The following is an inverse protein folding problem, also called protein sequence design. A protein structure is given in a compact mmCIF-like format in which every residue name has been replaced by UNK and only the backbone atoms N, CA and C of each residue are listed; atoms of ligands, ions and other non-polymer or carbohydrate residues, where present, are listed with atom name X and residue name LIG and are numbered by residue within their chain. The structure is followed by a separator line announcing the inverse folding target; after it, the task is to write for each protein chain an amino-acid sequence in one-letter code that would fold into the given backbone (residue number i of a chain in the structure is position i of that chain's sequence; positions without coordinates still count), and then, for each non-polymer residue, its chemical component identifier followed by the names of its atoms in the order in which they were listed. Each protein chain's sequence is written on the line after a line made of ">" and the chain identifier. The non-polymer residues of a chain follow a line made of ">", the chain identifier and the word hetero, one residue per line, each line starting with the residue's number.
data_IF_654957025660
#
_entry.id   IF_654957025660
#
_cell.length_a   1.000
_cell.length_b   1.000
_cell.length_c   1.000
_cell.angle_alpha   90.00
_cell.angle_beta   90.00
_cell.angle_gamma   90.00
#
_symmetry.space_group_name_H-M   'P 1'
#
loop_
_entity.id
_entity.type
_entity.pdbx_description
1 polymer ?
#
# COMPACT_ATOMS: atom_id res chain seq x y z
N UNK A 1 47.84 5.34 27.56
CA UNK A 1 47.49 6.52 26.71
C UNK A 1 46.35 6.23 26.01
N UNK A 2 44.85 6.63 26.26
CA UNK A 2 43.75 5.92 25.58
C UNK A 2 43.59 7.44 24.69
N UNK A 3 43.54 6.88 23.43
CA UNK A 3 43.19 7.28 22.54
C UNK A 3 41.45 7.35 22.19
N UNK A 4 41.16 8.38 22.64
CA UNK A 4 39.42 8.68 22.71
C UNK A 4 39.45 9.55 21.05
N UNK A 5 38.80 8.15 20.15
CA UNK A 5 38.39 8.78 19.07
C UNK A 5 37.04 9.58 19.32
N UNK A 6 37.53 11.08 18.64
CA UNK A 6 36.31 11.92 18.40
C UNK A 6 35.64 11.79 18.10
N UNK A 7 34.19 11.18 18.36
CA UNK A 7 32.84 11.05 18.13
C UNK A 7 32.12 11.66 17.27
N UNK A 8 32.80 11.99 16.10
CA UNK A 8 32.43 12.66 14.50
C UNK A 8 31.09 12.42 14.03
N UNK A 9 30.12 13.16 14.04
CA UNK A 9 28.91 13.44 13.19
C UNK A 9 27.91 13.08 14.17
N UNK A 10 26.98 13.73 14.73
CA UNK A 10 25.76 14.09 15.21
C UNK A 10 25.06 14.75 13.68
N UNK A 11 25.15 13.91 12.78
CA UNK A 11 24.55 15.33 11.54
C UNK A 11 22.85 15.18 11.82
N UNK A 12 22.74 16.53 11.84
CA UNK A 12 21.55 17.15 11.45
C UNK A 12 20.94 16.91 9.80
N UNK A 13 21.67 16.16 9.13
CA UNK A 13 21.13 15.53 8.22
C UNK A 13 20.72 13.63 7.73
N UNK A 14 21.11 13.01 9.00
CA UNK A 14 20.77 11.72 8.99
C UNK A 14 19.39 11.70 8.69
N UNK A 15 18.64 10.74 7.54
CA UNK A 15 17.35 10.44 7.75
C UNK A 15 16.54 9.72 8.92
N UNK A 16 15.54 10.55 9.30
CA UNK A 16 14.58 9.89 10.47
C UNK A 16 14.38 8.47 10.57
N UNK A 17 14.84 8.06 11.64
CA UNK A 17 14.58 6.60 12.29
C UNK A 17 13.06 6.16 12.13
N UNK A 18 12.99 4.84 11.59
CA UNK A 18 11.59 4.24 11.70
C UNK A 18 11.77 3.02 12.12
N UNK A 19 11.15 2.41 13.29
CA UNK A 19 11.19 1.19 14.11
C UNK A 19 9.85 0.16 14.27
N UNK A 20 8.92 0.93 13.95
CA UNK A 20 7.59 0.54 13.72
C UNK A 20 6.56 0.55 12.27
N UNK A 21 5.87 -0.82 11.82
CA UNK A 21 5.01 0.46 11.01
C UNK A 21 4.06 1.27 11.32
N UNK A 22 3.62 2.15 12.00
CA UNK A 22 2.81 2.91 12.25
C UNK A 22 3.92 4.56 11.89
N UNK A 23 5.20 4.33 12.42
CA UNK A 23 6.17 5.36 11.62
C UNK A 23 6.41 5.29 10.37
N UNK A 24 6.59 4.37 9.81
CA UNK A 24 6.63 4.00 8.47
C UNK A 24 5.50 4.56 7.54
N UNK A 25 4.76 4.10 7.82
CA UNK A 25 3.15 4.29 7.09
C UNK A 25 2.17 4.75 8.48
N UNK A 26 2.04 5.92 8.34
CA UNK A 26 1.23 7.00 8.86
C UNK A 26 -0.13 7.16 8.99
N UNK A 27 -1.17 7.25 10.09
CA UNK A 27 -2.18 7.77 9.75
C UNK A 27 -2.47 8.39 8.94
N UNK A 28 -3.20 8.97 8.04
CA UNK A 28 -3.47 10.67 7.83
C UNK A 28 -5.08 10.87 7.45
N UNK A 29 -5.37 11.81 8.39
CA UNK A 29 -7.08 12.19 8.02
C UNK A 29 -7.06 13.03 6.98
N UNK A 30 -8.26 13.57 6.52
CA UNK A 30 -8.22 14.01 4.91
C UNK A 30 -8.05 15.33 5.34
N UNK A 31 -8.06 16.16 6.54
CA UNK A 31 -7.81 17.44 6.78
C UNK A 31 -6.09 17.47 6.97
N UNK A 32 -5.52 16.41 7.06
CA UNK A 32 -3.83 16.63 7.26
C UNK A 32 -3.14 17.78 5.92
N UNK A 33 -2.64 18.63 6.47
CA UNK A 33 -1.66 19.09 5.39
C UNK A 33 -0.96 17.85 4.28
N UNK A 34 -0.89 18.40 3.39
CA UNK A 34 0.13 17.06 2.09
C UNK A 34 1.49 17.18 2.72
N UNK A 35 2.08 16.73 3.10
CA UNK A 35 3.70 16.93 3.80
C UNK A 35 4.69 16.50 2.29
N UNK A 36 5.70 17.05 2.24
CA UNK A 36 6.51 16.61 0.73
C UNK A 36 6.66 14.90 0.42
N UNK A 37 6.39 14.88 -0.91
CA UNK A 37 6.03 13.96 -2.32
C UNK A 37 6.37 12.65 -1.38
N UNK A 38 7.82 12.85 -1.42
CA UNK A 38 8.87 11.72 -0.84
C UNK A 38 9.61 11.87 0.37
N UNK A 39 9.92 11.12 1.24
CA UNK A 39 11.43 11.09 2.14
C UNK A 39 12.24 10.12 2.09
N UNK A 40 13.58 10.01 2.88
CA UNK A 40 14.18 8.96 2.64
C UNK A 40 14.26 8.57 4.68
N UNK A 41 13.59 7.42 4.84
CA UNK A 41 13.87 6.92 6.56
C UNK A 41 15.01 5.94 6.25
N UNK A 42 15.17 5.53 7.69
CA UNK A 42 16.34 4.64 8.10
C UNK A 42 15.87 3.39 9.00
N UNK A 43 15.70 1.99 8.63
CA UNK A 43 15.25 1.05 9.52
C UNK A 43 16.49 0.67 10.26
N UNK A 44 16.58 1.18 11.64
CA UNK A 44 17.64 0.60 12.12
C UNK A 44 17.98 -0.85 12.58
N UNK A 45 16.37 -1.37 12.72
CA UNK A 45 16.49 -2.63 12.84
C UNK A 45 17.00 -3.55 11.80
N UNK A 46 16.52 -2.98 10.70
CA UNK A 46 16.81 -3.64 9.38
C UNK A 46 18.22 -3.25 8.43
N UNK A 47 18.74 -2.16 9.22
CA UNK A 47 20.27 -2.05 9.22
C UNK A 47 19.88 -1.07 7.16
N UNK A 48 18.66 -0.55 6.83
CA UNK A 48 18.40 -0.22 5.72
C UNK A 48 17.66 1.21 5.68
N UNK A 49 18.12 1.79 4.15
CA UNK A 49 17.08 3.13 3.92
C UNK A 49 15.63 2.72 3.32
N UNK A 50 14.64 3.49 3.64
CA UNK A 50 13.50 3.13 2.35
C UNK A 50 13.46 4.45 2.20
N UNK A 51 13.17 4.67 0.90
CA UNK A 51 12.44 5.86 -0.24
C UNK A 51 10.97 5.70 0.45
N UNK A 52 10.10 6.69 0.73
CA UNK A 52 8.53 6.64 1.02
C UNK A 52 8.02 7.49 0.05
N UNK A 53 7.14 7.24 -0.60
CA UNK A 53 6.10 8.10 -1.28
C UNK A 53 5.19 7.97 -0.69
N UNK A 54 3.90 9.43 -0.79
CA UNK A 54 2.87 9.39 0.07
C UNK A 54 1.83 10.45 -1.45
N UNK A 55 2.34 10.36 -2.38
CA UNK A 55 1.38 10.69 -4.08
C UNK A 55 -0.01 9.57 -3.08
N UNK A 56 -1.19 10.30 -4.45
CA UNK A 56 -2.24 10.26 -4.76
C UNK A 56 -1.95 8.70 -5.83
N UNK A 57 -2.89 7.79 -5.84
CA UNK A 57 -2.93 7.19 -6.80
C UNK A 57 -3.96 7.67 -7.59
N UNK A 58 -3.71 7.26 -9.15
CA UNK A 58 -4.46 7.79 -10.37
C UNK A 58 -5.65 5.99 -11.15
N UNK A 59 -5.98 5.96 -11.41
CA UNK A 59 -6.63 5.30 -12.72
C UNK A 59 -5.24 4.33 -13.70
N UNK A 60 -4.51 4.97 -13.88
CA UNK A 60 -3.46 4.29 -14.90
C UNK A 60 -2.63 3.63 -13.75
N UNK A 61 -2.48 3.72 -12.51
CA UNK A 61 -1.64 2.99 -11.26
C UNK A 61 -2.55 2.09 -11.23
N UNK A 62 -3.91 2.18 -11.30
CA UNK A 62 -4.97 0.78 -10.43
C UNK A 62 -4.75 0.04 -11.93
N UNK A 63 -4.52 0.42 -13.21
CA UNK A 63 -4.74 -0.29 -14.50
C UNK A 63 -3.41 -1.24 -14.71
N UNK A 64 -2.14 -0.61 -14.22
CA UNK A 64 -0.84 -0.82 -14.60
C UNK A 64 -0.93 -2.52 -13.79
N UNK A 65 -1.52 -2.52 -12.59
CA UNK A 65 -1.46 -3.65 -11.81
C UNK A 65 -2.40 -4.45 -11.74
N UNK A 66 -3.54 -3.91 -12.54
CA UNK A 66 -4.82 -4.83 -12.51
C UNK A 66 -5.03 -6.60 -13.02
N UNK A 67 -3.94 -6.63 -13.71
CA UNK A 67 -3.48 -7.86 -14.58
C UNK A 67 -3.33 -8.87 -13.17
N UNK A 68 -2.53 -8.50 -11.95
CA UNK A 68 -2.32 -9.33 -10.88
C UNK A 68 -3.36 -9.09 -9.73
N UNK A 69 -4.53 -7.74 -9.55
CA UNK A 69 -5.06 -7.93 -8.62
C UNK A 69 -6.69 -9.05 -9.45
N UNK A 70 -6.50 -9.10 -10.58
CA UNK A 70 -7.57 -10.35 -11.23
C UNK A 70 -7.46 -11.75 -11.28
N UNK A 71 -6.50 -11.99 -10.71
CA UNK A 71 -5.55 -13.70 -11.37
C UNK A 71 -4.15 -13.96 -10.51
N UNK A 72 -4.19 -13.32 -10.01
CA UNK A 72 -2.57 -13.44 -8.83
C UNK A 72 -3.07 -14.17 -7.87
N UNK A 73 -2.94 -14.98 -7.59
CA UNK A 73 -2.63 -15.88 -6.18
C UNK A 73 -1.97 -15.39 -5.76
N UNK A 74 -2.57 -14.66 -4.01
CA UNK A 74 -1.92 -13.98 -3.08
C UNK A 74 -0.26 -15.21 -2.62
N UNK A 75 0.49 -14.22 -2.08
CA UNK A 75 1.96 -14.82 -1.76
C UNK A 75 2.78 -15.54 -2.58
N UNK A 76 1.92 -15.42 -3.97
CA UNK A 76 3.45 -16.00 -5.48
C UNK A 76 3.76 -14.72 -6.12
N UNK A 77 5.07 -15.10 -6.57
CA UNK A 77 5.65 -14.36 -7.47
C UNK A 77 5.23 -14.52 -9.15
N UNK A 78 5.17 -13.33 -9.64
CA UNK A 78 4.83 -13.28 -10.87
C UNK A 78 5.39 -12.42 -12.00
N UNK A 79 5.89 -12.62 -13.32
CA UNK A 79 6.75 -11.53 -14.04
C UNK A 79 5.30 -11.10 -14.32
N UNK A 80 5.68 -9.07 -14.72
CA UNK A 80 4.35 -8.67 -15.49
C UNK A 80 4.78 -8.98 -17.31
N UNK A 81 3.09 -9.19 -17.58
CA UNK A 81 3.13 -9.95 -18.79
C UNK A 81 3.18 -8.85 -19.88
N UNK A 82 4.23 -9.21 -20.98
CA UNK A 82 4.37 -8.33 -21.91
C UNK A 82 3.76 -7.88 -23.24
N UNK A 83 2.85 -8.94 -23.64
CA UNK A 83 1.29 -8.69 -24.39
C UNK A 83 0.12 -9.26 -24.00
N UNK A 84 -0.98 -8.53 -24.44
CA UNK A 84 -2.46 -9.14 -24.79
C UNK A 84 -2.73 -9.72 -25.76
N UNK A 85 -3.17 -10.97 -25.65
CA UNK A 85 -4.57 -11.39 -24.76
C UNK A 85 -3.52 -12.63 -23.90
N UNK A 86 -3.72 -12.00 -22.64
CA UNK A 86 -2.80 -12.38 -21.24
C UNK A 86 -3.96 -14.08 -21.17
N UNK A 87 -3.76 -14.98 -21.63
CA UNK A 87 -4.34 -16.32 -21.07
C UNK A 87 -3.67 -16.75 -19.70
N UNK A 88 -2.15 -16.96 -19.46
CA UNK A 88 -1.84 -16.93 -18.04
C UNK A 88 -0.58 -16.35 -17.57
N UNK A 89 -0.52 -16.21 -16.30
CA UNK A 89 0.57 -15.36 -15.74
C UNK A 89 1.55 -16.28 -15.27
N UNK A 90 2.80 -16.13 -15.70
CA UNK A 90 3.71 -16.45 -15.78
C UNK A 90 4.24 -16.15 -14.34
N UNK A 91 4.38 -17.58 -13.62
CA UNK A 91 4.88 -17.53 -12.51
C UNK A 91 6.28 -17.60 -12.24
N UNK A 92 6.71 -16.70 -11.34
CA UNK A 92 7.87 -17.12 -10.98
C UNK A 92 8.57 -18.29 -10.38
N UNK A 93 9.91 -19.12 -10.80
CA UNK A 93 10.01 -20.38 -10.46
C UNK A 93 11.31 -20.55 -9.17
N UNK A 94 10.95 -20.04 -8.11
CA UNK A 94 12.00 -20.16 -7.03
C UNK A 94 13.16 -21.09 -7.22
N UNK A 95 12.78 -22.17 -7.92
CA UNK A 95 13.62 -23.29 -8.06
C UNK A 95 15.07 -22.80 -8.61
N UNK A 96 15.17 -22.11 -9.49
CA UNK A 96 16.11 -21.60 -10.48
C UNK A 96 16.38 -20.24 -10.48
N UNK A 97 15.89 -19.29 -9.85
CA UNK A 97 15.90 -17.68 -9.14
C UNK A 97 15.35 -17.12 -7.75
N UNK A 98 15.99 -16.52 -7.18
CA UNK A 98 15.56 -16.02 -6.03
C UNK A 98 15.40 -14.44 -6.28
N UNK A 99 13.70 -13.89 -5.36
CA UNK A 99 14.01 -12.34 -5.32
C UNK A 99 15.16 -11.64 -4.78
N UNK A 100 15.46 -10.61 -5.56
CA UNK A 100 16.85 -9.76 -4.92
C UNK A 100 16.55 -9.14 -3.87
N UNK A 101 17.08 -8.85 -3.08
CA UNK A 101 16.88 -7.35 -1.79
C UNK A 101 17.68 -6.47 -2.11
N UNK A 102 16.41 -5.62 -2.49
CA UNK A 102 17.19 -4.42 -2.35
C UNK A 102 17.60 -3.02 -1.53
N UNK A 103 18.62 -2.72 -1.79
CA UNK A 103 18.84 -1.65 -0.80
C UNK A 103 18.81 -0.83 -0.24
N UNK A 104 18.00 -0.14 -0.87
CA UNK A 104 16.91 1.17 -1.07
C UNK A 104 15.50 0.64 -1.59
N UNK A 105 14.73 -0.22 -1.10
CA UNK A 105 13.48 -0.27 -1.65
C UNK A 105 12.42 1.17 -1.49
N UNK A 106 11.47 0.88 -2.04
CA UNK A 106 10.31 1.91 -2.21
C UNK A 106 9.21 1.70 -1.80
N UNK A 107 8.43 2.43 -0.72
CA UNK A 107 6.79 2.00 0.11
C UNK A 107 6.22 3.32 -0.49
N UNK A 108 5.45 2.99 -1.33
CA UNK A 108 4.25 3.51 -1.88
C UNK A 108 3.11 3.53 -0.64
N UNK A 109 3.52 4.82 0.23
CA UNK A 109 2.14 4.52 0.89
C UNK A 109 0.57 5.16 0.39
N UNK A 110 0.03 4.96 -0.21
CA UNK A 110 -1.40 5.28 -0.89
C UNK A 110 -2.50 5.54 0.03
N UNK A 111 -3.54 6.54 -0.53
CA UNK A 111 -4.73 6.39 0.81
C UNK A 111 -5.29 5.04 0.87
N UNK A 112 -5.22 4.22 0.25
CA UNK A 112 -5.53 2.80 1.26
C UNK A 112 -4.70 2.47 1.89
N UNK A 113 -2.91 2.62 2.11
CA UNK A 113 -2.51 2.44 3.41
C UNK A 113 -2.13 3.54 4.33
N UNK A 114 -2.81 4.64 4.11
CA UNK A 114 -2.64 5.70 5.18
C UNK A 114 -4.06 6.15 5.87
N UNK A 115 -4.96 6.29 5.09
CA UNK A 115 -6.39 6.59 5.19
C UNK A 115 -7.35 5.44 6.27
N UNK A 116 -7.20 6.17 7.67
CA UNK A 116 -7.90 5.23 8.64
C UNK A 116 -9.51 4.95 8.50
N UNK A 117 -10.07 4.18 9.20
CA UNK A 117 -11.57 3.78 9.06
C UNK A 117 -12.34 4.85 9.40
N UNK A 118 -11.48 5.48 10.44
CA UNK A 118 -12.27 6.33 11.28
C UNK A 118 -12.00 8.05 10.62
N UNK A 119 -12.00 8.30 9.53
CA UNK A 119 -11.51 9.46 8.85
C UNK A 119 -12.74 10.59 8.65
N UNK A 120 -11.98 11.42 8.83
CA UNK A 120 -12.85 12.89 9.21
C UNK A 120 -13.70 13.45 8.03
N UNK A 121 -15.02 13.61 8.47
CA UNK A 121 -16.20 13.95 7.53
C UNK A 121 -16.23 15.46 7.32
N UNK A 122 -16.07 15.91 6.44
CA UNK A 122 -15.88 17.58 6.28
C UNK A 122 -17.65 17.95 5.87
N UNK A 123 -17.99 17.03 5.08
CA UNK A 123 -19.22 17.57 3.45
C UNK A 123 -20.78 17.03 4.36
N UNK A 124 -21.17 17.87 5.40
CA UNK A 124 -22.21 17.54 6.34
C UNK A 124 -23.53 17.85 5.41
N UNK A 125 -24.19 17.08 4.53
CA UNK A 125 -25.29 17.37 3.93
C UNK A 125 -26.65 17.34 4.99
N UNK A 126 -26.48 16.31 5.97
CA UNK A 126 -27.52 16.35 7.17
C UNK A 126 -27.62 17.46 8.27
N UNK A 127 -27.29 18.40 7.74
CA UNK A 127 -27.29 20.33 8.61
C UNK A 127 -27.06 20.07 10.07
N UNK A 128 -26.44 18.83 10.41
CA UNK A 128 -25.93 18.95 11.97
C UNK A 128 -24.63 19.73 12.28
N UNK A 129 -24.76 20.96 11.94
CA UNK A 129 -23.34 21.96 12.01
C UNK A 129 -24.31 22.73 12.38
N UNK A 130 -24.96 22.90 13.37
CA UNK A 130 -25.88 23.95 13.46
C UNK A 130 -25.51 24.78 15.24
N UNK A 131 -25.02 23.72 15.95
CA UNK A 131 -24.98 23.74 17.23
C UNK A 131 -23.31 24.25 18.41
N UNK A 132 -22.41 23.60 17.73
CA UNK A 132 -21.19 23.72 17.79
C UNK A 132 -20.08 24.34 17.33
N UNK A 133 -18.96 25.04 17.46
CA UNK A 133 -17.66 26.12 17.05
C UNK A 133 -17.55 24.79 15.86
N UNK A 134 -18.09 25.39 14.58
CA UNK A 134 -17.80 24.41 13.26
C UNK A 134 -15.88 24.47 13.24
N UNK A 135 -15.56 23.15 13.81
CA UNK A 135 -13.83 22.88 13.50
C UNK A 135 -13.72 22.48 12.24
N UNK A 136 -14.65 22.40 10.91
CA UNK A 136 -14.80 21.88 9.30
C UNK A 136 -15.19 20.47 9.81
N UNK A 137 -14.76 19.56 10.46
CA UNK A 137 -15.17 18.06 10.49
C UNK A 137 -16.94 18.26 11.31
N UNK A 138 -17.71 17.00 10.51
CA UNK A 138 -18.97 16.67 11.11
C UNK A 138 -18.60 15.17 11.83
N UNK A 139 -18.29 15.62 13.21
CA UNK A 139 -18.18 14.28 14.39
C UNK A 139 -19.20 13.23 14.42
N UNK A 140 -20.87 13.96 14.19
CA UNK A 140 -21.99 12.58 14.14
C UNK A 140 -22.24 12.10 12.48
N UNK A 141 -21.31 12.59 11.31
CA UNK A 141 -21.29 11.92 10.42
C UNK A 141 -20.13 11.12 10.15
N UNK A 142 -18.75 11.58 10.73
CA UNK A 142 -17.61 11.03 11.09
C UNK A 142 -18.08 9.60 11.66
N UNK A 143 -18.76 9.46 12.97
CA UNK A 143 -19.22 8.53 13.65
C UNK A 143 -20.29 7.35 12.95
N UNK A 144 -20.91 7.83 12.37
CA UNK A 144 -21.80 6.61 11.68
C UNK A 144 -21.42 6.41 10.30
N UNK A 145 -20.28 7.02 9.74
CA UNK A 145 -19.69 6.45 8.61
C UNK A 145 -18.81 5.49 9.23
N UNK A 146 -17.90 5.63 10.09
CA UNK A 146 -16.76 5.09 11.22
C UNK A 146 -17.55 3.95 10.97
N UNK A 147 -18.42 3.80 12.25
CA UNK A 147 -19.46 2.95 12.77
C UNK A 147 -19.38 1.07 11.03
N UNK A 148 -20.53 2.28 10.34
CA UNK A 148 -20.49 1.61 8.99
C UNK A 148 -19.47 0.69 8.11
N UNK A 149 -18.20 1.22 8.59
CA UNK A 149 -17.09 1.03 8.19
C UNK A 149 -16.70 -0.52 8.87
N UNK A 150 -16.18 -0.06 10.33
CA UNK A 150 -16.32 -1.22 11.24
C UNK A 150 -17.41 -2.70 11.20
N UNK A 151 -18.40 -2.71 10.34
CA UNK A 151 -19.07 -3.49 10.60
C UNK A 151 -19.32 -3.83 8.97
N UNK A 152 -18.42 -3.45 8.44
CA UNK A 152 -18.16 -3.85 6.87
C UNK A 152 -16.79 -5.04 6.63
N UNK A 153 -16.68 -5.68 6.03
CA UNK A 153 -15.73 -6.92 5.92
C UNK A 153 -14.54 -5.91 4.94
N UNK A 154 -13.38 -5.38 4.95
CA UNK A 154 -12.72 -4.51 3.83
C UNK A 154 -11.59 -6.06 3.26
N UNK A 155 -11.01 -5.62 2.64
CA UNK A 155 -10.20 -6.37 1.75
C UNK A 155 -8.81 -5.90 1.43
N UNK A 156 -7.83 -5.35 1.84
CA UNK A 156 -6.64 -4.31 1.58
C UNK A 156 -5.45 -5.25 0.79
N UNK A 157 -5.36 -4.84 -0.65
CA UNK A 157 -4.30 -5.33 -1.19
C UNK A 157 -3.12 -4.92 -1.63
N UNK A 158 -2.33 -5.37 -1.57
CA UNK A 158 -0.89 -4.28 -1.27
C UNK A 158 0.37 -5.08 -2.22
N UNK A 159 1.06 -4.34 -3.71
CA UNK A 159 1.44 -5.38 -4.51
C UNK A 159 2.63 -5.12 -4.00
N UNK A 160 3.90 -5.68 -3.72
CA UNK A 160 5.07 -5.81 -3.82
C UNK A 160 6.13 -6.06 -4.84
N UNK A 161 7.07 -5.87 -5.18
CA UNK A 161 7.75 -5.77 -6.24
C UNK A 161 9.20 -5.73 -5.83
N UNK A 162 9.96 -6.88 -6.56
CA UNK A 162 11.74 -6.95 -6.67
C UNK A 162 12.39 -7.55 -7.76
N UNK A 163 13.63 -7.13 -8.37
CA UNK A 163 14.34 -7.87 -8.99
C UNK A 163 14.35 -9.36 -8.97
N UNK A 164 13.97 -10.46 -9.98
CA UNK A 164 14.47 -11.58 -9.76
C UNK A 164 16.11 -12.03 -9.92
N UNK A 165 17.02 -12.34 -9.43
CA UNK A 165 17.69 -12.80 -9.66
C UNK A 165 18.30 -14.22 -10.39
N UNK A 166 19.24 -14.75 -10.53
CA UNK A 166 19.96 -15.77 -11.36
C UNK A 166 20.70 -16.66 -9.66
N UNK A 167 19.99 -17.95 -9.32
CA UNK A 167 21.33 -18.36 -8.08
C UNK A 167 23.15 -18.65 -8.65
N UNK A 168 23.56 -18.07 -7.54
CA UNK A 168 24.81 -17.79 -7.91
C UNK A 168 25.60 -18.94 -8.38
N UNK A 169 25.14 -19.79 -8.59
CA UNK A 169 25.19 -21.68 -9.06
C UNK A 169 25.15 -21.38 -10.44
N UNK A 170 24.78 -20.45 -11.00
CA UNK A 170 24.07 -20.45 -12.99
C UNK A 170 24.89 -18.97 -13.02
N UNK A 171 26.48 -18.40 -13.30
CA UNK A 171 27.25 -17.79 -13.65
C UNK A 171 27.08 -17.06 -14.48
N UNK A 172 25.23 -16.20 -14.88
CA UNK A 172 25.58 -15.18 -15.70
C UNK A 172 24.45 -14.10 -15.17
N UNK A 173 25.46 -12.97 -15.10
CA UNK A 173 24.81 -11.80 -15.18
C UNK A 173 23.95 -10.68 -15.82
N UNK A 174 22.73 -11.61 -15.80
CA UNK A 174 22.13 -10.74 -17.22
C UNK A 174 20.89 -10.35 -15.76
N UNK A 175 21.01 -8.89 -16.26
CA UNK A 175 20.29 -7.85 -15.23
C UNK A 175 19.09 -8.95 -14.70
N UNK A 176 18.57 -8.67 -13.40
CA UNK A 176 17.17 -8.98 -13.21
C UNK A 176 16.37 -9.05 -13.56
N UNK A 177 15.23 -9.53 -13.99
CA UNK A 177 13.87 -9.01 -14.48
C UNK A 177 13.18 -8.59 -12.92
N UNK A 178 12.00 -7.43 -13.38
CA UNK A 178 11.12 -7.54 -12.40
C UNK A 178 10.52 -8.26 -12.02
N UNK A 179 9.86 -8.71 -11.34
CA UNK A 179 9.15 -9.40 -10.69
C UNK A 179 8.01 -8.88 -9.59
N UNK A 180 6.63 -9.33 -9.29
CA UNK A 180 5.64 -8.92 -8.68
C UNK A 180 4.84 -9.85 -7.59
N UNK A 181 4.16 -9.16 -6.41
CA UNK A 181 3.52 -10.23 -5.72
C UNK A 181 2.30 -9.61 -5.33
N UNK A 182 1.11 -10.01 -4.99
CA UNK A 182 -0.06 -9.82 -4.18
C UNK A 182 -0.14 -10.31 -2.88
N UNK A 183 0.24 -9.12 -2.38
CA UNK A 183 -0.60 -9.25 -0.06
C UNK A 183 -1.83 -8.67 -0.49
N UNK A 184 -2.43 -9.91 0.41
CA UNK A 184 -3.82 -9.65 0.76
C UNK A 184 -4.17 -9.54 2.66
N UNK A 185 -4.86 -8.69 2.86
CA UNK A 185 -4.99 -8.07 4.28
C UNK A 185 -6.52 -7.73 4.56
N UNK A 186 -6.76 -8.51 5.70
CA UNK A 186 -8.27 -7.67 6.07
C UNK A 186 -8.12 -6.39 7.03
N UNK A 187 -6.92 -5.76 7.62
CA UNK A 187 -7.02 -4.48 7.93
C UNK A 187 -6.15 -3.78 7.09
N UNK A 188 -6.22 -2.13 7.69
CA UNK A 188 -5.36 -1.07 7.16
C UNK A 188 -3.94 -1.19 8.02
N UNK A 189 -4.00 -1.53 8.98
CA UNK A 189 -2.62 -1.80 10.22
C UNK A 189 -2.02 -3.33 9.48
N UNK A 190 -2.57 -4.59 9.49
CA UNK A 190 -2.20 -5.46 8.68
C UNK A 190 -1.06 -5.34 7.50
N UNK A 191 -1.72 -4.65 6.84
CA UNK A 191 -1.15 -3.71 5.49
C UNK A 191 0.10 -3.50 5.24
N UNK A 192 0.12 -2.33 6.45
CA UNK A 192 1.35 -1.56 6.75
C UNK A 192 1.98 -2.62 7.52
N UNK A 193 2.09 -3.27 8.49
CA UNK A 193 2.90 -4.05 8.41
C UNK A 193 3.51 -5.20 7.96
N UNK A 194 2.47 -5.44 6.61
CA UNK A 194 3.62 -6.26 5.73
C UNK A 194 4.14 -5.44 4.89
N UNK A 195 3.88 -4.34 4.49
CA UNK A 195 4.57 -3.50 3.57
C UNK A 195 6.08 -3.31 4.92
N UNK A 196 6.12 -2.74 5.64
CA UNK A 196 7.05 -2.77 6.84
C UNK A 196 7.78 -3.70 6.97
N UNK A 197 7.22 -5.04 7.35
CA UNK A 197 8.42 -6.64 6.63
C UNK A 197 8.68 -6.75 5.48
N UNK A 198 7.75 -6.59 4.22
CA UNK A 198 8.55 -6.53 2.92
C UNK A 198 9.67 -5.74 3.07
N UNK A 199 9.65 -4.66 2.95
CA UNK A 199 10.43 -3.33 2.75
C UNK A 199 11.80 -3.28 3.65
N UNK A 200 12.00 -3.55 5.39
CA UNK A 200 12.52 -4.02 5.79
C UNK A 200 13.28 -4.92 5.95
N UNK A 201 12.40 -6.13 5.63
CA UNK A 201 13.13 -7.43 6.33
C UNK A 201 13.57 -8.03 4.77
N UNK A 202 12.88 -7.96 3.86
CA UNK A 202 12.78 -8.20 2.63
C UNK A 202 13.58 -7.97 1.26
N UNK A 203 13.56 -6.63 1.94
CA UNK A 203 13.88 -5.83 0.68
C UNK A 203 13.65 -5.44 -0.70
N UNK A 204 12.01 -5.30 -0.62
CA UNK A 204 11.07 -5.29 -1.45
C UNK A 204 10.13 -4.16 -1.67
N UNK A 205 10.46 -3.47 -2.61
CA UNK A 205 9.31 -2.39 -2.93
C UNK A 205 7.76 -2.83 -2.55
N UNK A 206 6.86 -1.68 -2.28
CA UNK A 206 5.62 -1.45 -2.04
C UNK A 206 4.82 -0.80 -3.28
N UNK A 207 4.72 -1.23 -4.43
CA UNK A 207 4.42 -0.46 -5.46
C UNK A 207 2.68 0.65 -5.77
N UNK A 208 1.93 -0.36 -5.15
CA UNK A 208 0.80 0.05 -5.40
C UNK A 208 -0.12 -0.84 -4.29
N UNK A 209 -1.37 0.06 -3.80
CA UNK A 209 -2.33 -0.54 -2.78
C UNK A 209 -3.68 -0.10 -3.05
N UNK A 210 -4.75 -1.15 -2.98
CA UNK A 210 -6.17 -0.36 -2.92
C UNK A 210 -6.77 -1.39 -1.52
N UNK A 211 -8.05 -0.87 -1.77
CA UNK A 211 -9.06 -1.61 -0.78
C UNK A 211 -10.49 -1.91 -1.54
N UNK A 212 -10.79 -3.07 -1.26
CA UNK A 212 -12.05 -3.74 -1.82
C UNK A 212 -13.06 -3.73 -0.62
N UNK A 213 -14.31 -3.99 -0.61
CA UNK A 213 -15.63 -4.64 -0.20
C UNK A 213 -15.17 -6.27 0.20
N UNK A 214 -15.36 -6.99 1.11
CA UNK A 214 -15.14 -8.62 1.02
C UNK A 214 -16.13 -9.24 0.35
N UNK A 215 -15.98 -10.32 -0.80
CA UNK A 215 -17.16 -10.56 -1.57
C UNK A 215 -17.43 -9.30 -2.68
N UNK A 216 -16.79 -8.35 -3.17
CA UNK A 216 -16.99 -7.51 -4.11
C UNK A 216 -15.37 -7.50 -4.27
N UNK A 217 -14.71 -8.23 -4.83
CA UNK A 217 -13.15 -8.56 -5.51
C UNK A 217 -13.80 -8.60 -6.92
N UNK A 218 -12.33 -8.39 -8.03
CA UNK A 218 -12.56 -8.88 -8.82
C UNK A 218 -12.43 -10.77 -8.94
N UNK A 219 -11.85 -11.19 -8.14
CA UNK A 219 -12.32 -12.84 -8.36
C UNK A 219 -13.58 -13.15 -7.66
N UNK A 220 -14.30 -12.50 -7.09
CA UNK A 220 -15.52 -12.71 -6.78
C UNK A 220 -16.45 -12.69 -7.60
N UNK A 221 -16.46 -11.50 -8.35
CA UNK A 221 -17.44 -10.99 -9.31
C UNK A 221 -16.62 -11.02 -11.30
N UNK A 222 -15.78 -11.78 -11.31
CA UNK A 222 -15.53 -11.53 -12.85
C UNK A 222 -16.25 -11.20 -13.64
N UNK A 223 -16.03 -10.30 -14.36
CA UNK A 223 -16.59 -9.36 -15.15
C UNK A 223 -17.25 -8.27 -14.78
N UNK A 224 -17.43 -7.82 -13.45
CA UNK A 224 -17.97 -6.41 -13.10
C UNK A 224 -17.15 -5.03 -13.35
N UNK A 225 -18.03 -4.00 -13.62
CA UNK A 225 -17.02 -3.01 -13.81
C UNK A 225 -16.34 -2.37 -12.45
N UNK A 226 -14.96 -2.07 -12.66
CA UNK A 226 -14.54 -1.48 -11.48
C UNK A 226 -14.64 -0.05 -11.32
N UNK A 227 -15.31 0.71 -10.52
CA UNK A 227 -15.34 1.63 -10.18
C UNK A 227 -14.78 2.22 -8.65
N UNK A 228 -13.53 3.27 -9.04
CA UNK A 228 -12.98 4.32 -8.04
C UNK A 228 -14.13 4.67 -7.26
N UNK A 229 -14.08 4.50 -5.78
CA UNK A 229 -14.41 5.64 -4.81
C UNK A 229 -12.89 6.71 -3.95
N UNK A 230 -13.88 7.71 -3.97
CA UNK A 230 -13.06 8.69 -3.98
C UNK A 230 -12.39 9.01 -2.08
N UNK A 231 -13.86 8.00 -1.46
CA UNK A 231 -13.84 8.28 0.40
C UNK A 231 -13.77 6.55 0.81
N UNK A 232 -13.19 6.36 1.73
CA UNK A 232 -12.55 4.75 2.29
C UNK A 232 -14.16 4.39 2.50
N UNK A 233 -15.21 5.46 3.18
CA UNK A 233 -16.72 4.73 3.90
C UNK A 233 -17.10 4.54 2.94
N UNK A 234 -17.27 5.44 1.18
CA UNK A 234 -17.60 4.68 0.02
C UNK A 234 -18.36 3.17 0.41
N UNK A 235 -17.01 2.59 0.31
CA UNK A 235 -17.01 1.15 0.56
C UNK A 235 -18.09 0.30 1.05
N UNK A 236 -18.22 0.63 2.40
CA UNK A 236 -19.62 0.42 3.24
C UNK A 236 -20.78 0.49 2.86
N UNK A 237 -21.43 1.67 1.69
CA UNK A 237 -22.76 1.93 1.42
C UNK A 237 -22.68 1.06 0.40
N UNK A 238 -24.15 0.45 0.44
CA UNK A 238 -24.94 -0.43 -0.58
C UNK A 238 -24.95 0.08 -1.89
N UNK A 239 -24.20 -0.40 -3.13
CA UNK A 239 -23.65 -0.43 -4.38
C UNK A 239 -25.29 -0.48 -5.30
N UNK A 240 -25.69 1.02 -5.64
CA UNK A 240 -26.71 1.37 -6.80
C UNK A 240 -26.57 -0.01 -7.56
N UNK A 241 -25.64 -0.11 -8.02
CA UNK A 241 -25.02 -1.39 -9.34
C UNK A 241 -24.74 -2.63 -8.58
N UNK A 242 -25.40 -4.23 -9.03
CA UNK A 242 -24.57 -4.89 -8.40
C UNK A 242 -23.69 -5.69 -9.32
N UNK A 243 -23.78 -4.41 -10.94
CA UNK A 243 -22.84 -5.07 -11.93
C UNK A 243 -21.68 -4.23 -11.49
N UNK A 244 -21.29 -3.47 -10.79
CA UNK A 244 -20.19 -2.71 -10.22
C UNK A 244 -19.24 -3.24 -9.04
N UNK A 245 -18.13 -3.20 -9.02
CA UNK A 245 -17.01 -3.69 -7.65
C UNK A 245 -16.57 -2.01 -7.23
N UNK A 246 -16.68 -1.20 -5.90
CA UNK A 246 -16.25 -0.28 -6.08
C UNK A 246 -14.57 -0.73 -5.10
N UNK A 247 -13.84 0.12 -5.76
CA UNK A 247 -12.31 0.07 -5.37
C UNK A 247 -12.16 1.32 -4.25
N UNK A 248 -11.30 1.75 -3.53
CA UNK A 248 -10.21 2.83 -3.04
C UNK A 248 -9.07 2.75 -3.05
N UNK A 249 -8.13 3.66 -3.75
CA UNK A 249 -6.76 4.13 -3.94
C UNK A 249 -6.65 5.28 -4.14
#
# INVERSE_FOLDING_TARGET
>A
MLDSFPSLIDSADSPEAVSNPTELIPVRYSGDPIPDIGRMVRMPLFKRCIFITLSRAYRADFEEYLWLIERGTPETWYFKPQKQPLRDLEVFDSSMRQPTMLDTPRVWASAALTTPTDDDIYDCMAGHSLDQEYIGACHQCTDEKSEALDNTDLVYYAIVSTNSQHSPMYGSNKEGKQIYKLIRCGSRESAAAEAFYHAGVRGCSIVFSCVFRFGETPDDKPKAVVERVDELWKLAEEAEDNSKIRVFY
#
